data_IF_009560921609
#
_entry.id   IF_009560921609
#
_cell.length_a   1.000
_cell.length_b   1.000
_cell.length_c   1.000
_cell.angle_alpha   90.00
_cell.angle_beta   90.00
_cell.angle_gamma   90.00
#
_symmetry.space_group_name_H-M   'P 1'
#
loop_
_entity.id
_entity.type
_entity.pdbx_description
1 polymer ?
#
# COMPACT_ATOMS: atom_id res chain seq x y z
N UNK A 1 -7.57 -17.37 -1.41
CA UNK A 1 -7.03 -15.98 -1.12
C UNK A 1 -6.80 -15.14 -1.95
N UNK A 2 -7.03 -13.29 -1.79
CA UNK A 2 -6.89 -13.03 -2.87
C UNK A 2 -5.30 -12.46 -2.87
N UNK A 3 -4.60 -13.23 -4.26
CA UNK A 3 -2.95 -12.88 -4.05
C UNK A 3 -2.90 -11.08 -4.42
N UNK A 4 -1.91 -10.90 -3.61
CA UNK A 4 -1.70 -9.10 -3.62
C UNK A 4 -1.05 -8.85 -5.05
N UNK A 5 -1.93 -8.09 -5.48
CA UNK A 5 -1.85 -6.87 -6.86
C UNK A 5 -0.04 -6.32 -6.35
N UNK A 6 0.62 -6.21 -7.56
CA UNK A 6 1.88 -5.81 -7.96
C UNK A 6 2.10 -5.07 -8.61
N UNK A 7 2.52 -3.75 -9.32
CA UNK A 7 3.31 -3.03 -10.46
C UNK A 7 4.53 -3.35 -10.41
N UNK A 8 5.20 -3.48 -11.38
CA UNK A 8 6.38 -3.45 -11.54
C UNK A 8 6.90 -2.56 -13.01
N UNK A 9 7.78 -1.97 -12.22
CA UNK A 9 7.72 -0.07 -13.17
C UNK A 9 9.38 -0.56 -13.55
N UNK A 10 9.72 -0.55 -14.83
CA UNK A 10 11.08 -0.72 -14.84
C UNK A 10 11.24 -0.19 -16.42
N UNK A 11 12.65 0.57 -16.93
CA UNK A 11 12.20 0.57 -18.42
C UNK A 11 13.28 -0.31 -19.14
N UNK A 12 14.15 -0.79 -18.50
CA UNK A 12 14.97 -2.01 -18.48
C UNK A 12 14.16 -3.68 -19.00
N UNK A 13 13.70 -3.77 -20.35
CA UNK A 13 12.88 -5.21 -20.38
C UNK A 13 13.18 -6.33 -19.60
N UNK A 14 14.77 -6.72 -19.37
CA UNK A 14 15.28 -7.77 -18.58
C UNK A 14 15.24 -8.22 -17.06
N UNK A 15 16.02 -6.01 -16.74
CA UNK A 15 15.30 -5.89 -15.25
C UNK A 15 13.63 -6.25 -14.73
N UNK A 16 13.05 -5.74 -15.08
CA UNK A 16 11.42 -5.53 -15.23
C UNK A 16 10.97 -7.28 -15.20
N UNK A 17 10.88 -8.09 -16.66
CA UNK A 17 11.04 -9.14 -16.19
C UNK A 17 11.33 -10.53 -15.29
N UNK A 18 12.80 -10.21 -15.17
CA UNK A 18 13.52 -10.81 -13.56
C UNK A 18 12.82 -10.58 -12.48
N UNK A 19 12.49 -9.42 -12.38
CA UNK A 19 11.69 -9.05 -10.98
C UNK A 19 9.96 -9.48 -10.99
N UNK A 20 9.34 -9.39 -12.14
CA UNK A 20 8.12 -9.65 -12.09
C UNK A 20 8.24 -11.80 -12.26
N UNK A 21 8.94 -12.43 -12.71
CA UNK A 21 9.14 -13.60 -12.77
C UNK A 21 9.48 -14.07 -11.25
N UNK A 22 10.46 -13.25 -10.42
CA UNK A 22 10.37 -13.50 -8.68
C UNK A 22 9.31 -13.59 -8.02
N UNK A 23 8.48 -12.35 -8.73
CA UNK A 23 7.36 -12.29 -7.52
C UNK A 23 6.36 -13.06 -7.96
N UNK A 24 5.89 -13.78 -9.36
CA UNK A 24 4.97 -14.71 -9.61
C UNK A 24 5.53 -16.05 -9.28
N UNK A 25 6.57 -16.10 -8.94
CA UNK A 25 7.12 -17.49 -8.29
C UNK A 25 6.80 -17.48 -6.98
N UNK A 26 6.67 -16.34 -6.16
CA UNK A 26 6.10 -15.95 -4.71
C UNK A 26 4.77 -15.92 -5.17
N UNK A 27 3.77 -16.17 -5.51
CA UNK A 27 2.78 -16.22 -6.10
C UNK A 27 1.88 -15.03 -5.98
N UNK A 28 2.42 -13.29 -6.11
CA UNK A 28 1.76 -12.45 -6.56
C UNK A 28 1.37 -12.50 -7.84
N UNK A 29 0.35 -11.22 -7.56
CA UNK A 29 -0.50 -11.18 -8.96
C UNK A 29 0.12 -9.87 -9.58
N UNK A 30 1.29 -9.99 -11.06
CA UNK A 30 2.08 -9.02 -11.14
C UNK A 30 1.31 -8.00 -12.25
N UNK A 31 1.04 -6.87 -12.41
CA UNK A 31 1.70 -6.28 -14.02
C UNK A 31 3.27 -5.56 -13.95
N UNK A 32 3.02 -5.39 -15.24
CA UNK A 32 4.25 -4.40 -15.68
C UNK A 32 4.19 -3.33 -16.14
N UNK A 33 4.99 -2.66 -16.31
CA UNK A 33 4.89 -0.92 -17.21
C UNK A 33 6.44 -0.69 -16.66
N UNK A 34 6.66 -0.21 -18.30
CA UNK A 34 7.76 -0.15 -19.01
C UNK A 34 8.42 1.64 -19.01
N UNK A 35 7.28 2.38 -18.32
CA UNK A 35 7.34 3.51 -18.30
C UNK A 35 6.12 4.54 -17.20
N UNK A 36 6.48 5.26 -16.81
CA UNK A 36 5.93 6.00 -15.86
C UNK A 36 4.46 6.30 -16.41
N UNK A 37 4.04 6.38 -17.42
CA UNK A 37 3.16 6.78 -17.92
C UNK A 37 2.10 5.85 -18.22
N UNK A 38 2.70 4.66 -19.02
CA UNK A 38 2.10 3.56 -18.38
C UNK A 38 1.79 2.81 -17.24
N UNK A 39 2.50 3.12 -16.18
CA UNK A 39 2.43 2.81 -14.47
C UNK A 39 1.12 3.33 -14.06
N UNK A 40 0.68 5.15 -14.79
CA UNK A 40 -0.32 5.91 -14.05
C UNK A 40 -1.10 4.78 -14.51
N UNK A 41 -1.52 5.07 -15.71
CA UNK A 41 -2.75 3.82 -16.52
C UNK A 41 -2.97 2.46 -15.77
N UNK A 42 -2.02 1.76 -15.62
CA UNK A 42 -2.16 0.65 -14.69
C UNK A 42 -2.48 1.01 -13.41
N UNK A 43 -2.16 2.02 -12.65
CA UNK A 43 -2.85 2.45 -11.51
C UNK A 43 -4.42 2.72 -11.27
N UNK A 44 -4.54 3.52 -12.20
CA UNK A 44 -5.78 3.67 -12.20
C UNK A 44 -6.82 2.61 -12.75
N UNK A 45 -6.50 1.47 -13.21
CA UNK A 45 -7.33 0.85 -13.96
C UNK A 45 -7.68 -0.85 -13.11
N UNK A 46 -5.87 -0.79 -12.79
CA UNK A 46 -6.27 -2.34 -11.93
C UNK A 46 -6.29 -2.31 -10.34
N UNK A 47 -5.68 -1.35 -9.99
CA UNK A 47 -5.52 -0.43 -8.65
C UNK A 47 -4.34 -1.81 -7.88
N UNK A 48 -3.84 -1.61 -8.24
CA UNK A 48 -2.29 -2.82 -7.45
C UNK A 48 -2.28 -2.34 -6.10
N UNK A 49 -1.77 -3.20 -5.08
CA UNK A 49 -1.86 -3.16 -3.75
C UNK A 49 -0.14 -2.60 -3.45
N UNK A 50 0.74 -2.85 -4.25
CA UNK A 50 1.72 -1.88 -4.04
C UNK A 50 2.79 -1.91 -5.27
N UNK A 51 2.88 -0.82 -5.76
CA UNK A 51 3.65 0.14 -7.08
C UNK A 51 5.61 -0.30 -6.03
N UNK A 52 6.30 -1.47 -6.99
CA UNK A 52 7.60 -1.59 -7.06
C UNK A 52 8.33 -0.54 -8.52
N UNK A 53 8.72 0.56 -8.06
CA UNK A 53 9.60 1.24 -9.50
C UNK A 53 11.04 1.16 -9.30
N UNK A 54 11.62 1.47 -10.50
CA UNK A 54 13.35 1.83 -10.41
C UNK A 54 13.45 3.60 -10.70
N UNK A 55 13.95 4.16 -9.76
CA UNK A 55 14.13 5.38 -9.70
C UNK A 55 14.56 6.23 -11.23
N UNK A 56 15.29 5.63 -11.69
CA UNK A 56 16.03 6.44 -12.89
C UNK A 56 15.10 5.30 -14.16
N UNK A 57 14.35 6.73 -14.81
CA UNK A 57 13.99 6.05 -16.10
C UNK A 57 13.50 7.16 -17.02
N UNK A 58 13.31 6.85 -18.31
CA UNK A 58 13.30 8.22 -19.35
C UNK A 58 12.07 8.51 -19.08
N UNK A 59 11.97 9.67 -19.49
CA UNK A 59 10.97 10.92 -19.50
C UNK A 59 10.51 11.01 -18.09
N UNK A 60 9.21 10.37 -17.25
CA UNK A 60 8.92 10.09 -16.19
C UNK A 60 9.47 9.46 -15.01
N UNK A 61 10.71 9.66 -14.14
CA UNK A 61 11.47 9.29 -13.62
C UNK A 61 10.40 8.78 -12.36
N UNK A 62 11.09 7.70 -11.45
CA UNK A 62 10.29 6.88 -10.52
C UNK A 62 9.91 7.84 -8.91
N UNK A 63 10.66 8.93 -8.90
CA UNK A 63 10.02 9.53 -7.82
C UNK A 63 8.83 11.26 -8.36
N UNK A 64 8.85 11.39 -9.39
CA UNK A 64 8.11 11.79 -10.12
C UNK A 64 6.78 10.84 -10.25
N UNK A 65 6.87 9.56 -10.39
CA UNK A 65 5.96 8.34 -11.08
C UNK A 65 5.12 8.45 -9.64
N UNK A 66 6.29 8.20 -8.14
CA UNK A 66 5.67 8.28 -7.00
C UNK A 66 4.68 9.94 -6.87
N UNK A 67 5.41 10.90 -6.51
CA UNK A 67 4.08 11.79 -6.45
C UNK A 67 2.90 11.79 -7.33
N UNK A 68 3.08 11.64 -8.68
CA UNK A 68 1.52 11.42 -9.32
C UNK A 68 0.89 10.63 -9.02
N UNK A 69 0.94 8.92 -8.40
CA UNK A 69 0.19 7.97 -7.89
C UNK A 69 -0.22 8.25 -6.21
N UNK A 70 0.57 9.10 -5.49
CA UNK A 70 0.22 9.40 -4.38
C UNK A 70 -0.74 10.82 -4.73
N UNK A 71 -0.89 11.46 -5.77
CA UNK A 71 -2.12 12.67 -5.85
C UNK A 71 -3.71 11.87 -6.39
N UNK A 72 -2.80 10.36 -6.84
CA UNK A 72 -4.43 9.82 -7.14
C UNK A 72 -5.02 8.89 -5.69
N UNK A 73 -3.81 8.47 -5.30
CA UNK A 73 -4.29 7.15 -5.04
C UNK A 73 -2.93 7.67 -2.97
N UNK A 74 -3.55 8.25 -2.48
CA UNK A 74 -2.69 9.32 -1.48
C UNK A 74 -1.89 8.29 -0.11
N UNK A 75 -2.55 6.57 -0.33
CA UNK A 75 -2.30 5.85 0.49
C UNK A 75 -1.70 4.48 -0.10
N UNK A 76 -1.15 4.84 -1.39
CA UNK A 76 -0.77 3.24 -2.32
C UNK A 76 1.10 3.47 -1.69
N UNK A 77 0.88 2.02 -1.53
CA UNK A 77 2.49 1.35 -1.11
C UNK A 77 3.17 1.78 -2.39
N UNK A 78 4.88 2.29 -1.77
CA UNK A 78 5.86 2.63 -2.85
C UNK A 78 7.00 1.84 -2.51
N UNK A 79 7.14 0.80 -3.00
CA UNK A 79 9.15 0.42 -2.78
C UNK A 79 9.55 1.10 -4.13
N UNK A 80 10.53 1.80 -3.89
CA UNK A 80 11.54 2.41 -4.78
C UNK A 80 13.21 1.71 -4.90
N UNK A 81 13.60 1.33 -6.17
CA UNK A 81 14.44 0.29 -6.62
C UNK A 81 15.35 1.65 -7.30
N UNK A 82 16.45 1.23 -6.98
CA UNK A 82 18.16 2.03 -7.52
C UNK A 82 19.02 1.18 -7.98
N UNK A 83 19.56 1.26 -9.27
CA UNK A 83 20.91 1.20 -9.67
C UNK A 83 21.89 1.81 -8.53
N UNK A 84 21.75 3.40 -8.88
CA UNK A 84 22.19 4.10 -8.75
C UNK A 84 22.55 4.58 -6.96
N UNK A 85 22.74 3.99 -5.35
CA UNK A 85 22.54 4.21 -4.11
C UNK A 85 23.18 5.23 -3.63
N UNK A 86 22.02 6.19 -3.43
CA UNK A 86 22.77 7.63 -3.13
C UNK A 86 21.76 7.75 -2.08
N UNK A 87 22.62 8.34 -0.49
CA UNK A 87 21.76 9.13 0.36
C UNK A 87 20.49 9.85 -0.26
N UNK A 88 20.65 10.47 -1.14
CA UNK A 88 20.15 11.68 -1.09
C UNK A 88 18.73 11.39 -2.08
N UNK A 89 19.26 10.11 -3.19
CA UNK A 89 18.02 9.43 -4.19
C UNK A 89 17.00 9.03 -2.40
N UNK A 90 17.64 8.35 -1.83
CA UNK A 90 16.46 7.75 -0.91
C UNK A 90 16.02 8.06 -0.06
N UNK A 91 16.47 9.42 0.38
CA UNK A 91 15.94 10.35 1.66
C UNK A 91 15.05 11.14 0.75
N UNK A 92 15.07 12.01 -0.75
CA UNK A 92 14.04 12.33 -1.57
C UNK A 92 13.14 11.40 -2.05
N UNK A 93 13.17 10.09 -1.93
CA UNK A 93 11.83 8.95 -2.57
C UNK A 93 10.84 9.29 -0.95
N UNK A 94 11.96 9.16 0.47
CA UNK A 94 10.73 8.72 1.35
C UNK A 94 9.99 10.09 1.82
N UNK A 95 10.75 11.40 1.52
CA UNK A 95 10.04 12.65 1.77
C UNK A 95 9.15 12.42 1.02
N UNK A 96 8.90 12.03 -0.09
CA UNK A 96 7.39 12.21 -0.98
C UNK A 96 6.59 10.89 -0.92
N UNK A 97 7.08 10.03 0.06
CA UNK A 97 5.49 9.25 0.79
C UNK A 97 6.09 8.06 -0.21
N UNK A 98 7.50 7.43 -0.53
CA UNK A 98 7.59 6.33 -0.65
C UNK A 98 7.66 5.65 0.85
N UNK A 99 7.37 4.22 0.40
CA UNK A 99 7.05 2.92 2.04
C UNK A 99 8.66 2.36 2.17
N UNK A 100 9.12 2.13 0.86
CA UNK A 100 10.65 1.55 1.27
C UNK A 100 11.57 2.27 0.31
N UNK A 101 12.83 1.42 0.42
CA UNK A 101 13.82 2.03 -0.78
C UNK A 101 15.12 0.73 -0.62
N UNK A 102 15.00 0.08 -1.95
CA UNK A 102 15.61 -0.95 -2.11
C UNK A 102 17.04 -1.01 -3.28
N UNK A 103 18.22 -0.61 -2.71
CA UNK A 103 19.31 -0.47 -3.72
C UNK A 103 19.73 -1.88 -4.24
N UNK A 104 20.18 -2.16 -5.63
CA UNK A 104 20.33 -3.05 -6.50
C UNK A 104 22.36 -2.53 -6.15
N UNK A 105 22.50 -4.14 -6.16
CA UNK A 105 22.09 -5.17 -6.17
C UNK A 105 21.07 -5.74 -4.93
N UNK A 106 20.43 -6.55 -5.31
CA UNK A 106 19.50 -7.44 -4.13
C UNK A 106 19.04 -8.67 -4.33
N UNK A 107 18.65 -9.82 -3.46
CA UNK A 107 18.52 -11.06 -3.82
C UNK A 107 16.52 -11.22 -3.79
N UNK A 108 15.89 -12.16 -4.50
CA UNK A 108 14.54 -12.58 -4.82
C UNK A 108 14.22 -12.43 -2.98
N UNK A 109 14.72 -13.25 -2.08
CA UNK A 109 14.13 -13.17 -0.88
C UNK A 109 14.50 -11.52 0.05
N UNK A 110 15.53 -11.02 -0.57
CA UNK A 110 15.40 -9.60 0.02
C UNK A 110 14.44 -8.41 -0.20
N UNK A 111 14.03 -8.79 -1.87
CA UNK A 111 12.97 -8.35 -2.49
C UNK A 111 11.87 -8.51 -2.10
N UNK A 112 11.12 -9.95 -1.65
CA UNK A 112 9.90 -10.46 -1.27
C UNK A 112 9.85 -10.16 0.27
N UNK A 113 10.85 -10.18 1.06
CA UNK A 113 10.87 -9.42 2.60
C UNK A 113 9.93 -8.23 2.76
N UNK A 114 10.68 -6.92 1.67
CA UNK A 114 10.57 -6.18 1.86
C UNK A 114 8.76 -5.49 1.50
N UNK A 115 8.59 -6.07 0.30
CA UNK A 115 7.14 -6.58 -0.40
C UNK A 115 6.41 -6.83 0.57
N UNK A 116 6.41 -8.11 0.78
CA UNK A 116 5.58 -8.77 2.43
C UNK A 116 5.02 -7.64 3.19
N UNK A 117 6.55 -7.02 3.98
CA UNK A 117 6.17 -6.18 5.18
C UNK A 117 5.68 -5.12 4.72
N UNK A 118 5.65 -4.51 3.17
CA UNK A 118 4.99 -3.00 2.90
C UNK A 118 4.10 -3.53 2.85
N UNK A 119 3.26 -4.54 2.26
CA UNK A 119 1.96 -4.79 2.13
C UNK A 119 1.21 -5.14 3.58
N UNK A 120 1.95 -6.05 4.39
CA UNK A 120 1.74 -5.97 5.84
C UNK A 120 1.46 -5.14 6.44
N UNK A 121 2.39 -3.46 6.86
CA UNK A 121 2.33 -2.68 7.41
C UNK A 121 0.84 -1.49 6.88
N UNK A 122 1.01 -1.68 5.01
CA UNK A 122 0.03 -0.56 4.92
C UNK A 122 -1.51 -1.71 5.42
N UNK A 123 -1.74 -2.34 5.33
CA UNK A 123 -3.08 -3.68 5.68
C UNK A 123 -3.50 -3.09 7.11
N UNK A 124 -2.30 -3.19 8.04
CA UNK A 124 -2.53 -3.13 9.59
C UNK A 124 -2.85 -0.73 9.26
N UNK A 125 -2.58 -0.42 8.61
CA UNK A 125 -2.33 1.53 8.88
C UNK A 125 -4.32 1.44 8.62
N UNK A 126 -4.87 0.44 7.52
CA UNK A 126 -6.05 0.90 7.26
C UNK A 126 -7.01 0.86 8.63
N UNK A 127 -7.89 1.70 8.67
CA UNK A 127 -8.35 2.21 9.70
C UNK A 127 -9.59 0.75 9.39
N UNK A 128 -9.77 0.40 10.72
CA UNK A 128 -11.00 -0.64 10.71
C UNK A 128 -12.45 0.05 10.42
N UNK A 129 -12.67 -0.58 8.99
CA UNK A 129 -14.33 -0.27 8.91
C UNK A 129 -15.26 -0.14 9.91
N UNK A 130 -15.89 0.79 10.16
CA UNK A 130 -16.93 1.07 11.19
C UNK A 130 -17.91 0.16 11.25
N UNK A 131 -17.92 -1.26 12.15
CA UNK A 131 -19.11 -2.56 11.90
C UNK A 131 -20.22 -1.50 12.41
N UNK A 132 -21.07 -1.81 11.15
CA UNK A 132 -22.42 -0.97 10.68
C UNK A 132 -23.30 -1.96 11.59
N UNK A 133 -23.05 -2.31 12.43
CA UNK A 133 -24.07 -3.10 13.38
C UNK A 133 -23.89 -3.11 15.18
N UNK A 134 -22.76 -2.36 15.34
CA UNK A 134 -22.95 -1.98 16.91
C UNK A 134 -23.21 -0.38 17.39
N UNK A 135 -23.90 0.12 16.79
CA UNK A 135 -24.43 1.12 17.46
C UNK A 135 -25.80 0.90 17.68
N UNK A 136 -26.92 0.44 17.32
CA UNK A 136 -28.46 0.07 17.89
C UNK A 136 -28.05 -0.85 18.73
N UNK A 137 -27.47 -1.54 19.23
CA UNK A 137 -27.38 -2.19 20.74
C UNK A 137 -26.89 -1.15 21.87
N UNK A 138 -26.14 -0.02 21.59
CA UNK A 138 -26.02 0.73 22.69
C UNK A 138 -26.98 1.82 23.14
N UNK A 139 -27.76 2.21 21.90
CA UNK A 139 -28.81 2.89 22.76
C UNK A 139 -30.50 2.64 23.48
N UNK A 140 -30.00 1.30 22.99
CA UNK A 140 -31.28 -0.02 23.62
C UNK A 140 -30.95 -0.18 25.52
N UNK A 141 -29.58 -0.20 25.26
CA UNK A 141 -29.03 -0.51 26.74
C UNK A 141 -29.20 0.78 27.65
N UNK A 142 -29.29 2.04 27.24
CA UNK A 142 -29.50 3.25 28.22
C UNK A 142 -30.60 3.61 28.17
N UNK A 143 -31.34 3.48 27.47
CA UNK A 143 -32.80 3.61 27.79
C UNK A 143 -33.85 2.27 28.85
N UNK A 144 -32.60 1.04 28.67
CA UNK A 144 -33.35 0.23 29.78
C UNK A 144 -32.61 0.71 31.10
N UNK A 145 -31.56 1.29 31.36
CA UNK A 145 -31.02 1.79 32.79
C UNK A 145 -31.76 3.16 32.98
N UNK A 146 -32.09 4.06 32.33
CA UNK A 146 -33.07 5.22 32.70
C UNK A 146 -34.67 4.70 33.28
N UNK A 147 -35.21 3.30 32.49
CA UNK A 147 -36.45 2.74 33.30
C UNK A 147 -36.06 2.06 34.53
N UNK A 148 -34.78 1.43 34.86
CA UNK A 148 -34.50 0.74 35.94
C UNK A 148 -34.41 2.13 37.05
N UNK A 149 -33.87 2.80 36.69
CA UNK A 149 -33.50 4.05 38.10
C UNK A 149 -34.72 4.53 38.51
N UNK A 150 -35.81 5.15 37.58
CA UNK A 150 -36.97 5.46 37.83
C UNK A 150 -38.15 4.57 38.41
N UNK A 151 -37.74 3.25 38.08
CA UNK A 151 -38.63 2.48 38.79
C UNK A 151 -38.29 2.23 40.50
N UNK A 152 -36.60 2.13 40.66
CA UNK A 152 -36.36 1.85 41.96
C UNK A 152 -36.07 3.04 43.09
N UNK A 153 -36.50 4.48 42.55
CA UNK A 153 -37.15 5.54 42.95
C UNK A 153 -38.42 5.48 43.32
N UNK A 154 -39.30 5.46 43.00
CA UNK A 154 -40.37 5.17 43.10
C UNK A 154 -40.77 3.88 44.13
N UNK A 155 -39.74 3.05 44.59
CA UNK A 155 -40.02 2.00 45.70
C UNK A 155 -40.16 2.67 46.87
N UNK A 156 -39.01 4.17 47.32
CA UNK A 156 -38.37 4.52 48.38
C UNK A 156 -39.06 5.68 48.17
N UNK A 157 -40.41 6.07 47.96
CA UNK A 157 -41.52 6.93 48.49
C UNK A 157 -42.40 6.30 49.09
#
# INVERSE_FOLDING_TARGET
MSHAKILVVDDEPFARQTLSEWLREMDFHVFEAESGRQAMETIRRDEPDIVISDVVMPGMDGIQLLREAKAVKADIPFLMISGYPSHSIASSAMKHGASDYLPKPFTPEALTRRVSRTILLHSLSKPLAPVKGMILGAAISASLWALTIVALAALFD
#
